data_IF_383019903903
#
_entry.id   IF_383019903903
#
_cell.length_a   1.000
_cell.length_b   1.000
_cell.length_c   1.000
_cell.angle_alpha   90.00
_cell.angle_beta   90.00
_cell.angle_gamma   90.00
#
_symmetry.space_group_name_H-M   'P 1'
#
loop_
_entity.id
_entity.type
_entity.pdbx_description
1 polymer ?
#
# COMPACT_ATOMS: atom_id res chain seq x y z
N UNK A 1 -11.08 -6.86 -7.53
CA UNK A 1 -10.80 -7.71 -6.78
C UNK A 1 -8.71 -7.23 -6.23
N UNK A 2 -8.79 -6.71 -4.85
CA UNK A 2 -7.73 -6.27 -4.24
C UNK A 2 -6.47 -7.22 -3.77
N UNK A 3 -5.39 -6.97 -4.20
CA UNK A 3 -4.25 -6.91 -4.28
C UNK A 3 -3.23 -6.71 -3.00
N UNK A 4 -2.93 -7.38 -2.35
CA UNK A 4 -2.58 -7.34 -0.24
C UNK A 4 -1.04 -7.62 -0.38
N UNK A 5 -0.47 -6.91 0.48
CA UNK A 5 0.41 -7.36 1.20
C UNK A 5 0.59 -7.80 2.55
N UNK A 6 0.77 -9.17 2.20
CA UNK A 6 1.32 -10.38 3.88
C UNK A 6 2.60 -9.53 4.52
N UNK A 7 2.14 -9.67 5.75
CA UNK A 7 3.60 -9.65 6.60
C UNK A 7 2.96 -10.08 7.68
N UNK A 8 3.98 -10.95 8.65
CA UNK A 8 3.72 -11.94 9.80
C UNK A 8 2.86 -10.93 10.80
N UNK A 9 2.42 -9.93 11.33
CA UNK A 9 1.43 -9.31 12.30
C UNK A 9 0.32 -8.84 11.45
N UNK A 10 -0.69 -9.35 11.95
CA UNK A 10 -1.93 -8.57 11.52
C UNK A 10 -2.32 -6.53 11.75
N UNK A 11 -1.09 -6.52 12.78
CA UNK A 11 -1.13 -4.99 12.87
C UNK A 11 0.13 -4.32 12.44
N UNK A 12 0.26 -3.09 12.83
CA UNK A 12 1.34 -1.78 12.30
C UNK A 12 2.06 -2.80 10.84
N UNK A 13 1.45 -3.23 9.98
CA UNK A 13 1.54 -3.49 8.46
C UNK A 13 2.46 -2.43 7.61
N UNK A 14 2.13 -0.91 8.21
CA UNK A 14 3.21 -0.11 7.80
C UNK A 14 3.91 -0.12 7.89
N UNK A 15 4.34 -0.22 8.93
CA UNK A 15 5.94 -0.48 9.44
C UNK A 15 6.59 -1.58 9.16
N UNK A 16 6.17 -2.86 8.85
CA UNK A 16 6.57 -4.05 8.76
C UNK A 16 7.38 -4.07 7.45
N UNK A 17 5.95 -3.53 6.54
CA UNK A 17 6.37 -3.14 5.13
C UNK A 17 7.85 -2.51 5.06
N UNK A 18 7.78 -1.46 5.82
CA UNK A 18 9.25 -0.16 5.70
C UNK A 18 10.38 -1.63 6.50
N UNK A 19 10.45 -1.94 7.54
CA UNK A 19 11.45 -2.80 8.28
C UNK A 19 11.72 -4.00 7.06
N UNK A 20 10.96 -4.38 6.46
CA UNK A 20 11.34 -5.90 5.41
C UNK A 20 11.49 -5.59 4.57
N UNK A 21 11.14 -4.81 3.40
CA UNK A 21 10.91 -4.90 2.03
C UNK A 21 11.53 -3.48 1.71
N UNK A 22 11.56 -2.26 2.42
CA UNK A 22 12.77 -0.80 2.61
C UNK A 22 11.64 -0.10 1.74
N UNK A 23 10.37 0.03 2.40
CA UNK A 23 9.31 1.18 1.90
C UNK A 23 9.88 2.22 2.76
N UNK A 24 8.38 3.58 2.24
CA UNK A 24 8.57 4.67 3.26
C UNK A 24 7.44 5.06 3.62
N UNK A 25 7.13 5.26 4.64
CA UNK A 25 5.83 6.09 4.95
C UNK A 25 5.39 7.45 4.53
N UNK A 26 4.37 7.94 3.91
CA UNK A 26 4.23 9.48 3.51
C UNK A 26 3.58 10.03 4.43
N UNK A 27 3.31 11.13 4.68
CA UNK A 27 2.68 12.45 5.98
C UNK A 27 1.42 12.50 5.40
N UNK A 28 0.86 12.41 3.94
CA UNK A 28 0.11 12.55 2.74
C UNK A 28 0.11 11.25 1.49
N UNK A 29 -1.75 11.16 1.37
CA UNK A 29 -2.18 10.38 0.43
C UNK A 29 -1.08 11.00 -1.15
N UNK A 30 0.28 10.36 -1.32
CA UNK A 30 0.75 10.24 -2.61
C UNK A 30 -0.36 10.09 -3.73
N UNK A 31 0.37 11.05 -4.97
CA UNK A 31 -0.54 11.03 -6.31
C UNK A 31 0.75 10.12 -7.01
N UNK A 32 0.63 9.17 -8.22
CA UNK A 32 1.20 8.88 -8.99
C UNK A 32 2.00 9.57 -10.05
N UNK A 33 1.78 10.80 -9.58
CA UNK A 33 2.73 12.13 -10.35
C UNK A 33 3.89 12.31 -9.36
N UNK A 34 3.39 11.71 -7.80
CA UNK A 34 4.50 11.68 -6.76
C UNK A 34 5.74 11.09 -6.68
N UNK A 35 5.36 9.99 -7.87
CA UNK A 35 6.35 8.92 -7.56
C UNK A 35 7.10 8.47 -9.09
N UNK A 36 8.20 7.57 -8.91
CA UNK A 36 8.84 6.72 -10.45
C UNK A 36 7.91 5.87 -10.86
N UNK A 37 8.48 5.67 -11.90
CA UNK A 37 7.82 4.21 -12.66
C UNK A 37 8.30 2.89 -12.07
N UNK A 38 9.36 3.00 -10.90
CA UNK A 38 10.19 1.90 -10.27
C UNK A 38 9.47 1.86 -8.94
N UNK A 39 8.56 2.85 -8.30
CA UNK A 39 7.92 2.85 -6.74
C UNK A 39 6.44 2.21 -7.23
N UNK A 40 5.84 1.95 -6.09
CA UNK A 40 4.38 1.46 -5.79
C UNK A 40 3.89 2.06 -4.26
N UNK A 41 2.27 2.52 -4.70
CA UNK A 41 2.17 3.01 -4.03
C UNK A 41 0.84 1.94 -2.95
N UNK A 42 1.21 2.03 -1.58
CA UNK A 42 0.12 1.16 -0.80
C UNK A 42 -0.37 1.98 0.19
N UNK A 43 -1.13 0.97 0.56
CA UNK A 43 -2.42 1.97 1.07
C UNK A 43 -2.67 0.85 2.48
N UNK A 44 -2.39 1.21 3.59
CA UNK A 44 -2.79 0.29 4.61
C UNK A 44 -3.44 0.95 5.88
N UNK A 45 -4.77 0.47 4.98
CA UNK A 45 -5.88 0.76 5.87
C UNK A 45 -6.55 0.31 7.33
N UNK A 46 -6.44 0.24 8.25
CA UNK A 46 -6.79 0.43 10.32
C UNK A 46 -8.40 -0.37 10.12
N UNK A 47 -8.85 -1.34 10.00
CA UNK A 47 -9.61 -2.12 10.07
C UNK A 47 -10.25 -2.86 11.24
N UNK A 48 -10.06 -2.13 12.41
CA UNK A 48 -9.76 -2.38 13.73
C UNK A 48 -8.91 -3.68 14.40
N UNK A 49 -9.54 -5.01 14.28
CA UNK A 49 -8.99 -5.51 14.85
C UNK A 49 -7.29 -6.22 14.38
N UNK A 50 -7.46 -5.79 13.01
CA UNK A 50 -6.28 -5.85 12.00
C UNK A 50 -6.20 -4.85 10.98
N UNK A 51 -5.56 -4.99 9.57
CA UNK A 51 -5.08 -3.93 9.39
C UNK A 51 -4.66 -4.83 7.28
N UNK A 52 -5.18 -4.42 6.57
CA UNK A 52 -5.40 -4.34 4.98
C UNK A 52 -4.15 -3.37 4.32
N UNK A 53 -2.83 -3.92 4.12
CA UNK A 53 -2.11 -3.39 2.75
C UNK A 53 -2.26 -3.44 1.94
N UNK A 54 -3.21 -2.72 0.90
CA UNK A 54 -3.49 -2.67 -0.54
C UNK A 54 -2.63 -2.15 -1.69
N UNK A 55 -2.06 -2.83 -2.95
CA UNK A 55 -1.42 -1.76 -3.63
C UNK A 55 -2.83 -1.20 -4.48
N UNK A 56 -2.60 0.14 -4.68
CA UNK A 56 -2.76 0.98 -5.65
C UNK A 56 -2.70 0.63 -6.78
N UNK A 57 -2.26 -0.24 -7.62
CA UNK A 57 -1.60 -0.49 -9.05
C UNK A 57 -1.82 0.37 -10.10
N UNK A 58 -3.63 1.13 -10.45
CA UNK A 58 -3.59 2.64 -10.67
C UNK A 58 -4.20 3.44 -10.17
N UNK A 59 -4.85 5.10 -11.45
CA UNK A 59 -5.56 5.48 -10.55
C UNK A 59 -7.02 5.62 -9.82
N UNK A 60 -7.75 4.46 -10.65
CA UNK A 60 -8.65 3.69 -10.17
C UNK A 60 -8.75 3.36 -8.29
N UNK A 61 -7.78 2.51 -8.16
CA UNK A 61 -7.45 1.63 -6.84
C UNK A 61 -6.89 3.18 -6.31
N UNK A 62 -6.08 3.87 -6.37
CA UNK A 62 -5.86 5.14 -5.75
C UNK A 62 -7.05 6.01 -5.21
N UNK A 63 -8.20 5.91 -5.89
CA UNK A 63 -9.50 6.82 -5.77
C UNK A 63 -9.86 6.06 -4.76
N UNK A 64 -10.14 4.53 -4.89
CA UNK A 64 -10.88 4.05 -3.93
C UNK A 64 -10.25 3.62 -2.22
N UNK A 65 -9.35 3.95 -2.50
CA UNK A 65 -8.22 4.12 -1.35
C UNK A 65 -8.56 5.28 -0.55
N UNK A 66 -8.62 6.34 -1.55
CA UNK A 66 -8.45 7.31 -0.69
C UNK A 66 -9.51 8.10 -0.14
N UNK A 67 -11.03 7.29 -0.82
CA UNK A 67 -12.26 6.90 -0.34
C UNK A 67 -12.45 7.57 1.47
N UNK A 68 -12.88 8.47 1.72
CA UNK A 68 -13.20 8.77 3.60
C UNK A 68 -13.92 7.97 3.46
N UNK A 69 -13.96 6.86 4.73
CA UNK A 69 -15.08 5.89 5.57
C UNK A 69 -14.87 5.60 6.75
N UNK A 70 -14.19 7.04 7.23
CA UNK A 70 -13.74 6.77 8.64
C UNK A 70 -12.41 5.78 9.25
N UNK A 71 -12.01 5.17 8.29
CA UNK A 71 -11.20 3.88 8.91
C UNK A 71 -9.40 5.36 8.82
N UNK A 72 -8.63 4.84 9.48
CA UNK A 72 -7.80 5.34 9.52
C UNK A 72 -6.36 4.93 8.29
N UNK A 73 -5.78 5.49 7.93
CA UNK A 73 -4.87 5.00 6.83
C UNK A 73 -3.63 5.46 6.89
N UNK A 74 -2.30 4.81 6.32
CA UNK A 74 -1.12 4.98 6.40
C UNK A 74 -0.70 4.63 5.17
N UNK A 75 -0.06 5.71 3.98
CA UNK A 75 0.31 5.63 2.93
C UNK A 75 1.63 4.96 2.81
N UNK A 76 2.44 3.90 1.72
CA UNK A 76 3.57 3.69 1.98
C UNK A 76 4.47 3.51 0.20
N UNK A 77 5.26 4.33 0.10
CA UNK A 77 5.90 4.03 -1.28
C UNK A 77 6.72 3.17 -0.63
N UNK A 78 7.09 1.77 -2.02
CA UNK A 78 8.01 0.83 -2.08
C UNK A 78 8.23 0.50 -3.37
N UNK A 79 9.01 -0.27 -3.74
CA UNK A 79 9.74 -0.87 -5.06
C UNK A 79 8.74 -1.20 -5.58
N UNK A 80 8.35 -1.34 -6.85
CA UNK A 80 7.69 -2.14 -7.56
C UNK A 80 7.21 -3.34 -7.82
N UNK A 81 8.52 -3.92 -8.30
CA UNK A 81 8.40 -5.14 -8.77
C UNK A 81 8.36 -5.58 -7.12
N UNK A 82 9.27 -5.76 -6.08
CA UNK A 82 8.62 -5.81 -4.84
C UNK A 82 7.24 -6.19 -4.34
N UNK A 83 6.62 -4.77 -4.56
CA UNK A 83 4.78 -4.79 -4.44
C UNK A 83 4.34 -6.01 -5.29
N UNK A 84 4.63 -5.88 -6.53
CA UNK A 84 3.95 -6.91 -7.51
C UNK A 84 4.53 -8.05 -6.82
N UNK A 85 5.24 -8.98 -6.65
CA UNK A 85 6.13 -10.18 -6.36
C UNK A 85 5.11 -10.14 -4.80
N UNK A 86 4.66 -9.62 -3.83
CA UNK A 86 4.27 -10.00 -2.85
C UNK A 86 2.46 -10.01 -2.45
N UNK A 87 1.87 -9.42 -3.64
CA UNK A 87 0.83 -8.98 -3.98
C UNK A 87 -0.13 -10.21 -5.12
N UNK A 88 1.28 -11.17 -5.38
CA UNK A 88 1.31 -11.74 -6.98
C UNK A 88 0.40 -10.73 -8.35
N UNK A 89 0.65 -9.57 -7.65
CA UNK A 89 -0.37 -8.66 -9.43
C UNK A 89 1.01 -8.76 -10.14
N UNK A 90 0.33 -9.17 -11.91
CA UNK A 90 0.68 -9.42 -13.17
C UNK A 90 0.28 -8.08 -13.89
N UNK A 91 1.32 -7.21 -14.45
CA UNK A 91 1.02 -6.65 -15.15
C UNK A 91 0.49 -6.90 -16.55
N UNK A 92 -0.35 -6.66 -16.93
CA UNK A 92 -0.80 -7.24 -18.59
C UNK A 92 -0.91 -6.60 -19.86
#
# INVERSE_FOLDING_TARGET
>A
MGYYIEVPRNKGKAQQIVELYGGRITPSPPSFEDITPEEAIICVVDNGPFEAAGLAFNQEELNVFSHMDGRLRTWVIMNRQKAYELTGYEES
#
